data_IF_193157323083
#
_entry.id   IF_193157323083
#
_cell.length_a   1.000
_cell.length_b   1.000
_cell.length_c   1.000
_cell.angle_alpha   90.00
_cell.angle_beta   90.00
_cell.angle_gamma   90.00
#
_symmetry.space_group_name_H-M   'P 1'
#
loop_
_entity.id
_entity.type
_entity.pdbx_description
1 polymer ?
#
# COMPACT_ATOMS: atom_id res chain seq x y z
N UNK A 1 14.23 -15.27 2.26
CA UNK A 1 13.14 -15.79 2.15
C UNK A 1 11.90 -14.63 2.79
N UNK A 2 10.51 -14.40 2.08
CA UNK A 2 9.89 -13.62 2.78
C UNK A 2 8.35 -14.03 2.41
N UNK A 3 7.49 -13.67 2.99
CA UNK A 3 6.07 -13.82 2.80
C UNK A 3 5.09 -13.27 1.91
N UNK A 4 4.84 -13.69 0.48
CA UNK A 4 4.42 -12.98 -0.58
C UNK A 4 2.89 -12.82 -0.29
N UNK A 5 2.40 -11.55 -0.91
CA UNK A 5 1.16 -11.27 -0.93
C UNK A 5 0.70 -10.80 -2.06
N UNK A 6 -0.70 -10.91 -2.30
CA UNK A 6 -1.25 -10.41 -3.72
C UNK A 6 -2.21 -9.62 -3.26
N UNK A 7 -2.68 -8.57 -4.16
CA UNK A 7 -3.78 -7.63 -4.24
C UNK A 7 -4.97 -8.39 -5.37
N UNK A 8 -5.74 -9.07 -4.89
CA UNK A 8 -6.66 -9.49 -5.50
C UNK A 8 -7.68 -8.76 -5.65
N UNK A 9 -8.08 -7.98 -5.43
CA UNK A 9 -9.30 -7.15 -5.44
C UNK A 9 -8.90 -5.62 -5.13
N UNK A 10 -9.01 -4.52 -5.81
CA UNK A 10 -8.90 -3.41 -4.98
C UNK A 10 -9.79 -1.68 -6.09
N UNK A 11 -11.02 -1.54 -4.95
CA UNK A 11 -11.16 0.11 -5.31
C UNK A 11 -10.94 0.76 -4.72
N UNK A 12 -9.64 0.82 -3.93
CA UNK A 12 -8.64 1.57 -3.61
C UNK A 12 -8.56 3.18 -4.58
N UNK A 13 -8.43 4.19 -3.69
CA UNK A 13 -8.42 5.46 -4.26
C UNK A 13 -7.29 6.21 -3.60
N UNK A 14 -6.35 7.16 -3.71
CA UNK A 14 -5.88 8.15 -2.81
C UNK A 14 -6.13 9.52 -3.89
N UNK A 15 -7.10 10.40 -3.84
CA UNK A 15 -7.90 11.04 -4.55
C UNK A 15 -6.41 12.63 -4.70
N UNK A 16 -6.38 13.03 -5.83
CA UNK A 16 -5.80 14.22 -5.55
C UNK A 16 -5.37 14.82 -4.79
N UNK A 17 -6.45 14.90 -4.18
CA UNK A 17 -6.53 16.85 -3.22
C UNK A 17 -5.82 16.71 -2.13
N UNK A 18 -5.37 14.67 -1.18
CA UNK A 18 -4.78 14.55 -0.45
C UNK A 18 -3.21 14.00 -0.69
N UNK A 19 -2.94 13.71 -1.88
CA UNK A 19 -1.46 13.22 -2.29
C UNK A 19 -0.59 13.84 -1.42
N UNK A 20 -0.82 15.45 -1.25
CA UNK A 20 0.44 16.10 -0.99
C UNK A 20 0.35 15.90 0.46
N UNK A 21 -0.32 15.62 1.17
CA UNK A 21 -0.41 15.42 2.91
C UNK A 21 -0.08 14.09 2.80
N UNK A 22 -1.01 12.96 1.84
CA UNK A 22 0.09 11.81 2.42
C UNK A 22 1.57 11.58 1.62
N UNK A 23 2.24 12.58 0.78
CA UNK A 23 3.31 12.58 0.57
C UNK A 23 4.23 12.88 1.87
N UNK A 24 3.33 13.77 2.30
CA UNK A 24 4.29 14.55 3.49
C UNK A 24 4.51 13.54 4.88
N UNK A 25 3.45 12.64 4.43
CA UNK A 25 2.95 11.21 6.33
C UNK A 25 4.08 10.31 5.87
N UNK A 26 4.37 9.96 4.66
CA UNK A 26 5.17 8.92 4.14
C UNK A 26 6.23 9.53 4.45
N UNK A 27 7.23 10.88 3.62
CA UNK A 27 8.18 11.28 3.87
C UNK A 27 8.26 11.01 5.72
N UNK A 28 7.66 11.62 6.31
CA UNK A 28 7.91 11.59 8.23
C UNK A 28 8.18 10.15 8.61
N UNK A 29 7.60 9.54 7.64
CA UNK A 29 8.00 7.57 8.39
C UNK A 29 9.58 7.64 8.08
N UNK A 30 10.33 8.53 7.49
CA UNK A 30 11.34 8.11 7.21
C UNK A 30 12.60 8.46 8.56
N UNK A 31 11.82 9.61 9.63
CA UNK A 31 12.30 9.80 10.26
C UNK A 31 11.89 8.81 11.81
N UNK A 32 11.24 7.52 11.38
CA UNK A 32 11.25 6.86 12.56
C UNK A 32 11.68 5.34 12.71
N UNK A 33 13.08 5.22 12.70
CA UNK A 33 14.03 4.13 12.47
C UNK A 33 13.62 2.64 13.49
N UNK A 34 13.28 2.74 14.00
CA UNK A 34 12.14 1.61 15.19
C UNK A 34 11.45 0.99 14.28
N UNK A 35 10.60 1.78 13.06
CA UNK A 35 9.54 0.91 12.59
C UNK A 35 10.55 0.29 10.97
N UNK A 36 11.54 1.06 10.82
CA UNK A 36 12.17 0.41 9.43
C UNK A 36 12.77 -1.71 9.52
N UNK A 37 12.64 -2.23 8.64
CA UNK A 37 12.90 -3.27 8.54
C UNK A 37 13.57 -4.11 8.07
N UNK A 38 14.20 -3.51 6.58
CA UNK A 38 15.32 -3.70 5.93
C UNK A 38 16.70 -2.88 6.51
N UNK A 39 17.45 -3.80 6.15
CA UNK A 39 19.31 -3.88 6.04
C UNK A 39 19.75 -3.22 7.00
N UNK A 40 20.88 -3.60 6.94
CA UNK A 40 21.34 -2.69 8.12
C UNK A 40 23.26 -2.73 7.51
N UNK A 41 23.71 -1.53 7.28
CA UNK A 41 24.93 -1.78 6.56
C UNK A 41 25.93 -0.74 8.17
N UNK A 42 27.63 -1.17 8.38
CA UNK A 42 28.17 -0.85 8.91
C UNK A 42 28.39 -1.60 9.84
N UNK A 43 29.52 -1.14 10.73
CA UNK A 43 30.03 -2.27 11.76
C UNK A 43 29.09 -2.54 13.22
N UNK A 44 28.69 -1.69 13.37
CA UNK A 44 27.24 -1.44 14.15
C UNK A 44 25.53 -1.69 13.33
N UNK A 45 25.49 -2.04 12.36
CA UNK A 45 23.66 -2.10 11.58
C UNK A 45 23.36 -1.05 11.83
N UNK A 46 24.31 0.30 11.86
CA UNK A 46 23.40 1.75 12.11
C UNK A 46 22.80 2.21 11.12
N UNK A 47 22.75 1.79 9.78
CA UNK A 47 21.97 2.30 8.59
C UNK A 47 20.63 1.49 8.22
N UNK A 48 19.46 1.87 8.29
CA UNK A 48 18.05 1.00 8.55
C UNK A 48 16.95 1.78 7.47
N UNK A 49 16.21 0.98 6.39
CA UNK A 49 15.49 1.55 5.55
C UNK A 49 14.46 0.74 5.40
N UNK A 50 13.31 0.75 4.97
CA UNK A 50 12.11 0.19 5.06
C UNK A 50 12.42 -0.77 4.14
N UNK A 51 12.14 -1.96 4.40
CA UNK A 51 12.25 -3.38 3.33
C UNK A 51 11.33 -2.88 2.02
N UNK A 52 12.45 -3.31 1.09
CA UNK A 52 12.02 -3.14 -0.64
C UNK A 52 11.72 -1.49 -0.78
N UNK A 53 12.16 -0.70 -0.13
CA UNK A 53 12.51 0.70 -0.34
C UNK A 53 13.57 1.21 -0.86
N UNK A 54 13.54 2.02 -1.74
CA UNK A 54 15.19 2.90 -1.61
C UNK A 54 15.91 3.23 -0.75
N UNK A 55 16.84 2.71 -0.04
CA UNK A 55 17.44 3.34 1.20
C UNK A 55 17.54 4.86 1.08
N UNK A 56 17.38 5.82 0.01
CA UNK A 56 17.74 6.81 0.09
C UNK A 56 16.47 7.73 0.12
N UNK A 57 15.28 6.71 -0.18
CA UNK A 57 13.90 8.00 -0.09
C UNK A 57 13.75 8.79 1.55
N UNK A 58 12.76 9.85 1.49
CA UNK A 58 12.38 10.35 0.12
C UNK A 58 12.96 10.79 -1.03
N UNK A 59 14.28 10.65 -0.62
CA UNK A 59 15.00 12.24 -1.65
C UNK A 59 15.22 12.04 -3.16
N UNK A 60 14.38 10.32 -3.46
CA UNK A 60 14.80 9.93 -4.69
C UNK A 60 13.11 9.56 -5.30
N UNK A 61 11.95 10.31 -4.27
CA UNK A 61 10.78 10.33 -4.74
C UNK A 61 10.38 11.35 -4.75
N UNK A 62 9.53 12.19 -5.53
CA UNK A 62 9.28 13.57 -5.69
C UNK A 62 7.92 13.44 -5.43
N UNK A 63 7.02 12.86 -4.92
CA UNK A 63 5.39 12.26 -5.07
C UNK A 63 5.09 11.77 -4.37
N UNK A 64 3.55 11.54 -4.06
CA UNK A 64 3.41 10.36 -3.12
C UNK A 64 3.23 8.71 -4.04
N UNK A 65 3.01 9.05 -5.71
CA UNK A 65 2.99 8.09 -6.17
C UNK A 65 4.15 7.67 -6.20
N UNK A 66 5.77 8.40 -6.22
CA UNK A 66 6.74 7.77 -6.56
C UNK A 66 7.18 7.04 -5.44
N UNK A 67 6.87 7.19 -4.27
CA UNK A 67 6.84 6.38 -2.90
C UNK A 67 6.22 5.09 -2.96
N UNK A 68 5.01 4.88 -3.14
CA UNK A 68 3.82 3.78 -3.62
C UNK A 68 4.61 2.62 -4.58
N UNK A 69 4.87 3.65 -5.70
CA UNK A 69 5.62 2.57 -7.04
C UNK A 69 6.68 1.64 -5.81
N UNK A 70 7.89 2.92 -5.67
CA UNK A 70 8.81 2.03 -4.72
C UNK A 70 8.70 0.97 -4.21
N UNK A 71 7.80 1.48 -3.36
CA UNK A 71 7.28 0.15 -2.55
C UNK A 71 6.47 -1.38 -2.74
N UNK A 72 6.10 -1.24 -4.34
CA UNK A 72 5.78 -1.89 -4.88
C UNK A 72 4.37 -2.14 -5.41
N UNK A 73 3.63 -1.19 -5.49
CA UNK A 73 2.36 -0.94 -6.14
C UNK A 73 2.07 -0.47 -7.47
N UNK A 74 1.27 -1.04 -7.75
CA UNK A 74 1.05 -0.56 -9.53
C UNK A 74 -0.95 0.21 -9.10
N UNK A 75 -0.50 1.08 -10.28
CA UNK A 75 -1.77 1.95 -10.77
C UNK A 75 -2.42 1.65 -12.13
N UNK A 76 -3.70 2.09 -11.52
CA UNK A 76 -4.54 1.53 -12.64
C UNK A 76 -4.05 3.23 -14.04
N UNK A 77 -3.95 3.00 -15.10
CA UNK A 77 -4.40 3.56 -16.48
C UNK A 77 -5.57 4.09 -16.86
N UNK A 78 -6.56 3.55 -16.65
CA UNK A 78 -7.73 3.44 -16.78
C UNK A 78 -8.30 5.03 -16.97
N UNK A 79 -7.93 5.43 -16.38
CA UNK A 79 -8.17 6.92 -16.07
C UNK A 79 -7.95 7.78 -17.42
N UNK A 80 -6.19 7.69 -18.05
CA UNK A 80 -6.04 7.93 -19.10
C UNK A 80 -7.79 8.24 -20.17
N UNK A 81 -7.85 7.41 -20.75
CA UNK A 81 -8.99 7.47 -21.55
C UNK A 81 -10.59 8.43 -21.33
N UNK A 82 -9.91 8.96 -20.11
CA UNK A 82 -10.82 9.91 -19.46
C UNK A 82 -10.28 11.66 -19.80
N UNK A 83 -8.90 11.46 -20.31
CA UNK A 83 -8.50 12.98 -20.88
C UNK A 83 -9.38 13.51 -21.74
N UNK A 84 -10.15 14.85 -22.06
CA UNK A 84 -10.29 15.11 -23.00
C UNK A 84 -9.88 16.41 -23.34
N UNK A 85 -9.35 16.34 -24.66
CA UNK A 85 -8.80 17.61 -25.26
C UNK A 85 -7.59 18.07 -24.90
N UNK A 86 -6.87 17.42 -24.15
CA UNK A 86 -6.03 18.50 -23.42
C UNK A 86 -6.07 19.05 -21.90
N UNK A 87 -7.42 18.05 -21.22
CA UNK A 87 -7.39 18.29 -19.85
C UNK A 87 -7.17 16.96 -19.18
N UNK A 88 -6.57 17.00 -17.98
CA UNK A 88 -5.80 16.11 -17.22
C UNK A 88 -6.81 15.91 -16.55
N UNK A 89 -7.69 15.08 -16.38
CA UNK A 89 -8.80 14.92 -15.23
C UNK A 89 -8.88 14.27 -14.50
N UNK A 90 -8.36 13.25 -14.25
CA UNK A 90 -7.78 12.89 -12.72
C UNK A 90 -6.59 12.30 -12.93
N UNK A 91 -5.82 13.09 -11.85
CA UNK A 91 -4.66 12.41 -11.26
C UNK A 91 -4.72 11.78 -10.10
N UNK A 92 -5.77 11.26 -9.48
CA UNK A 92 -6.47 10.51 -8.42
C UNK A 92 -5.33 8.84 -8.82
N UNK A 93 -4.79 8.32 -8.28
CA UNK A 93 -3.99 7.43 -7.92
C UNK A 93 -5.37 5.95 -7.28
N UNK A 94 -5.31 5.28 -8.42
CA UNK A 94 -6.05 3.96 -8.46
C UNK A 94 -5.63 3.40 -8.34
N UNK A 95 -5.47 2.45 -6.96
CA UNK A 95 -4.52 0.86 -6.71
C UNK A 95 -4.93 -0.18 -7.40
N UNK A 96 -4.13 -0.75 -8.34
CA UNK A 96 -4.58 -2.16 -9.20
C UNK A 96 -4.36 -3.11 -8.50
N UNK A 97 -2.55 -3.07 -8.87
CA UNK A 97 -1.84 -4.21 -8.41
C UNK A 97 -0.67 -4.12 -7.02
N UNK A 98 -0.78 -5.04 -6.56
CA UNK A 98 0.67 -5.59 -5.74
C UNK A 98 0.88 -7.19 -5.73
N UNK A 99 2.18 -7.15 -5.94
CA UNK A 99 2.15 -8.65 -5.98
C UNK A 99 3.54 -8.90 -6.16
N UNK A 100 4.36 -8.96 -4.09
CA UNK A 100 5.85 -8.73 -4.15
C UNK A 100 5.43 -9.86 -2.23
N UNK A 101 6.93 -9.88 -2.20
CA UNK A 101 6.86 -9.93 -0.76
C UNK A 101 6.55 -8.75 0.39
N UNK A 102 5.79 -9.31 1.26
CA UNK A 102 5.68 -8.61 2.48
C UNK A 102 6.62 -7.47 3.03
N UNK A 103 6.10 -6.86 3.01
CA UNK A 103 7.51 -5.47 3.25
C UNK A 103 6.82 -4.56 4.77
N UNK A 104 6.29 -3.27 3.92
CA UNK A 104 6.39 -2.18 5.06
C UNK A 104 4.84 -1.82 3.98
N UNK A 105 4.10 -2.70 3.33
CA UNK A 105 2.88 -1.97 2.58
C UNK A 105 1.90 -1.43 3.57
N UNK A 106 1.69 -2.30 4.96
CA UNK A 106 0.62 -1.89 5.68
C UNK A 106 1.17 -1.06 6.69
N UNK A 107 2.10 -0.55 6.70
CA UNK A 107 2.84 0.73 7.55
C UNK A 107 2.32 2.00 6.95
N UNK A 108 3.17 1.90 5.01
CA UNK A 108 2.55 3.12 4.73
C UNK A 108 1.47 3.25 4.28
N UNK A 109 0.41 2.49 3.73
CA UNK A 109 -1.12 2.20 3.65
C UNK A 109 -1.71 2.48 5.11
N UNK A 110 -1.63 2.48 6.10
CA UNK A 110 -2.29 2.97 6.59
C UNK A 110 -1.88 3.97 7.63
N UNK A 111 -0.89 4.38 7.28
CA UNK A 111 -0.55 6.30 7.34
C UNK A 111 -1.58 6.83 6.82
N UNK A 112 -1.91 6.54 5.77
CA UNK A 112 -2.67 7.80 4.70
C UNK A 112 -4.37 7.16 4.57
N UNK A 113 -4.58 5.94 5.39
CA UNK A 113 -5.62 5.42 5.17
C UNK A 113 -6.89 6.24 5.37
N UNK A 114 -6.81 7.25 6.24
CA UNK A 114 -7.61 8.41 6.36
C UNK A 114 -8.15 8.80 5.31
N UNK A 115 -7.14 9.16 4.39
CA UNK A 115 -7.24 9.92 3.44
C UNK A 115 -7.51 8.98 2.03
N UNK A 116 -8.11 8.10 1.92
CA UNK A 116 -8.23 6.84 0.73
C UNK A 116 -8.95 6.63 0.99
N UNK A 117 -10.26 6.12 -0.27
CA UNK A 117 -11.43 5.49 -0.21
C UNK A 117 -11.36 3.96 -0.59
N UNK A 118 -12.84 3.60 -0.63
CA UNK A 118 -12.22 2.34 -1.09
C UNK A 118 -11.86 1.11 -0.78
N UNK A 119 -11.38 -0.47 -1.43
CA UNK A 119 -10.86 -1.05 -0.39
C UNK A 119 -9.84 -1.94 -0.95
N UNK A 120 -9.09 -2.43 -0.63
CA UNK A 120 -8.16 -3.41 -0.98
C UNK A 120 -8.37 -4.98 -0.50
N UNK A 121 -8.50 -5.89 -1.49
CA UNK A 121 -8.59 -7.33 -0.88
C UNK A 121 -7.12 -8.08 -1.23
N UNK A 122 -6.69 -8.65 -0.08
CA UNK A 122 -5.61 -9.67 -0.18
C UNK A 122 -5.06 -11.12 0.27
N UNK A 123 -4.68 -11.49 -0.58
CA UNK A 123 -4.39 -12.79 -0.17
C UNK A 123 -2.32 -13.35 -0.20
N UNK A 124 -2.64 -13.79 1.10
CA UNK A 124 -0.91 -14.52 1.12
C UNK A 124 -0.75 -16.13 0.33
N UNK A 125 0.26 -16.59 0.15
CA UNK A 125 1.10 -17.49 -0.11
C UNK A 125 0.74 -18.62 0.36
N UNK A 126 0.58 -18.49 1.82
CA UNK A 126 -0.71 -19.44 2.15
C UNK A 126 -1.86 -19.56 2.04
N UNK A 127 -2.09 -19.28 1.23
CA UNK A 127 -4.03 -18.90 1.36
C UNK A 127 -4.74 -18.17 2.59
N UNK A 128 -3.97 -17.28 3.12
CA UNK A 128 -4.93 -16.22 3.72
C UNK A 128 -5.60 -15.42 3.12
N UNK A 129 -6.79 -14.44 3.71
CA UNK A 129 -7.51 -13.54 3.00
C UNK A 129 -7.23 -12.55 3.65
N UNK A 130 -7.54 -11.35 3.48
CA UNK A 130 -7.42 -10.01 4.13
C UNK A 130 -8.18 -9.07 3.42
N UNK A 131 -9.11 -8.07 4.31
CA UNK A 131 -9.48 -6.65 3.55
C UNK A 131 -9.18 -5.60 4.36
N UNK A 132 -8.92 -4.52 3.64
CA UNK A 132 -8.65 -2.90 4.10
C UNK A 132 -9.56 -2.40 3.35
N UNK A 133 -10.25 -1.86 4.33
CA UNK A 133 -11.20 -0.74 3.55
C UNK A 133 -11.08 0.89 4.49
N UNK A 134 -11.04 1.68 3.48
CA UNK A 134 -10.32 3.00 3.81
C UNK A 134 -11.48 3.74 4.26
N UNK A 135 -11.21 4.86 4.87
CA UNK A 135 -12.13 6.25 5.01
C UNK A 135 -11.74 7.11 6.05
N UNK A 136 -12.81 8.03 6.61
CA UNK A 136 -12.36 8.85 7.05
C UNK A 136 -11.73 8.92 8.43
N UNK A 137 -12.16 8.04 8.81
CA UNK A 137 -11.97 6.79 10.60
C UNK A 137 -10.84 6.32 9.96
N UNK A 138 -10.14 6.49 8.81
CA UNK A 138 -9.07 5.29 9.07
C UNK A 138 -9.26 4.13 7.93
N UNK A 139 -8.81 3.19 8.30
CA UNK A 139 -8.44 1.90 7.60
C UNK A 139 -9.62 0.48 9.00
N UNK A 140 -10.30 -0.47 8.19
CA UNK A 140 -11.01 -1.44 8.80
C UNK A 140 -10.39 -2.65 8.21
N UNK A 141 -9.80 -3.41 9.19
CA UNK A 141 -9.12 -4.94 8.45
C UNK A 141 -10.25 -6.14 8.92
N UNK A 142 -10.88 -6.50 7.85
CA UNK A 142 -11.67 -7.88 7.83
C UNK A 142 -11.07 -8.85 7.72
N UNK A 143 -11.34 -9.77 8.21
CA UNK A 143 -10.97 -11.21 7.77
C UNK A 143 -12.34 -11.93 7.40
N UNK A 144 -12.43 -13.14 6.22
CA UNK A 144 -13.25 -13.78 6.00
C UNK A 144 -13.48 -14.88 7.60
N UNK A 145 -14.88 -14.88 7.14
CA UNK A 145 -15.11 -16.16 8.29
C UNK A 145 -14.90 -17.53 7.90
N UNK A 146 -14.45 -18.15 9.12
CA UNK A 146 -14.40 -19.95 8.65
C UNK A 146 -15.27 -20.45 7.63
N UNK A 147 -14.72 -21.05 6.77
CA UNK A 147 -15.89 -22.36 6.46
C UNK A 147 -15.79 -23.54 7.69
N UNK A 148 -17.05 -23.64 7.73
CA UNK A 148 -17.63 -24.97 8.73
C UNK A 148 -18.39 -26.28 8.07
N UNK A 149 -17.73 -26.94 8.20
CA UNK A 149 -18.67 -28.29 6.87
C UNK A 149 -19.28 -28.64 8.38
N UNK A 150 -20.71 -29.02 7.72
CA UNK A 150 -21.67 -29.53 8.87
C UNK A 150 -21.78 -30.48 8.09
N UNK A 151 -22.30 -31.91 8.95
CA UNK A 151 -22.55 -33.28 8.36
C UNK A 151 -24.10 -33.27 7.81
N UNK A 152 -24.65 -32.96 6.74
CA UNK A 152 -26.13 -33.28 6.73
C UNK A 152 -26.45 -34.65 6.91
N UNK A 153 -27.45 -34.60 8.32
CA UNK A 153 -28.16 -35.88 8.41
C UNK A 153 -29.34 -35.99 7.47
N UNK A 154 -29.33 -36.64 6.76
CA UNK A 154 -30.87 -37.02 5.91
C UNK A 154 -31.98 -38.02 6.14
#
# INVERSE_FOLDING_TARGET
MGYYVRLEDSTAVLPKKHQAEAYRRMCALNDHDERKRGGSFGPDGEEKWFSWMDPNYPETCADAKAILVDLGFWFSDKQVGRRLAGACLSEDLVFEDYDSKSGQEDLFIFTIADLMTGYMEWSGEDGARWRWEFGPDGVKELFPKPVEWVEVKG
#
